data_IF_272005639963
#
_entry.id   IF_272005639963
#
_cell.length_a   1.000
_cell.length_b   1.000
_cell.length_c   1.000
_cell.angle_alpha   90.00
_cell.angle_beta   90.00
_cell.angle_gamma   90.00
#
_symmetry.space_group_name_H-M   'P 1'
#
loop_
_entity.id
_entity.type
_entity.pdbx_description
1 polymer ?
#
# COMPACT_ATOMS: atom_id res chain seq x y z
N UNK A 1 -29.88 -46.35 4.63
CA UNK A 1 -29.47 -44.93 5.84
C UNK A 1 -28.15 -44.39 4.46
N UNK A 2 -28.49 -42.84 5.00
CA UNK A 2 -27.06 -41.71 4.75
C UNK A 2 -26.12 -42.10 5.46
N UNK A 3 -25.04 -41.89 5.13
CA UNK A 3 -23.75 -42.71 5.84
C UNK A 3 -23.51 -41.11 6.43
N UNK A 4 -22.94 -41.16 7.49
CA UNK A 4 -22.57 -39.53 8.04
C UNK A 4 -21.36 -39.51 7.72
N UNK A 5 -20.70 -37.78 7.84
CA UNK A 5 -19.87 -37.77 7.28
C UNK A 5 -18.71 -37.75 8.65
N UNK A 6 -17.32 -38.71 8.49
CA UNK A 6 -16.48 -39.10 9.10
C UNK A 6 -15.78 -38.17 10.21
N UNK A 7 -15.76 -36.87 9.37
CA UNK A 7 -15.25 -35.70 10.55
C UNK A 7 -16.17 -35.20 11.88
N UNK A 8 -17.32 -35.86 12.07
CA UNK A 8 -17.89 -35.31 12.93
C UNK A 8 -18.84 -34.31 13.04
N UNK A 9 -18.88 -33.75 11.34
CA UNK A 9 -20.03 -32.60 11.30
C UNK A 9 -21.25 -32.27 11.29
N UNK A 10 -22.16 -33.63 11.50
CA UNK A 10 -23.43 -34.44 11.45
C UNK A 10 -24.44 -34.58 10.23
N UNK A 11 -23.38 -33.92 9.14
CA UNK A 11 -23.93 -33.65 7.51
C UNK A 11 -23.90 -35.08 7.06
N UNK A 12 -25.12 -35.48 6.15
CA UNK A 12 -24.99 -36.50 5.44
C UNK A 12 -23.64 -36.64 4.23
N UNK A 13 -23.17 -37.69 4.14
CA UNK A 13 -22.26 -37.95 3.29
C UNK A 13 -22.52 -37.91 1.96
N UNK A 14 -21.42 -36.93 0.93
CA UNK A 14 -22.26 -36.81 -0.29
C UNK A 14 -20.97 -37.41 -1.64
N UNK A 15 -19.81 -37.73 -0.98
CA UNK A 15 -19.28 -37.95 -1.39
C UNK A 15 -17.80 -39.06 -0.56
N UNK A 16 -16.84 -40.32 -1.44
CA UNK A 16 -16.27 -40.58 -0.66
C UNK A 16 -14.61 -40.08 -0.76
N UNK A 17 -14.08 -39.74 0.20
CA UNK A 17 -12.70 -39.38 -0.01
C UNK A 17 -11.49 -40.36 -0.56
N UNK A 18 -10.02 -39.86 -1.24
CA UNK A 18 -9.10 -40.85 -1.30
C UNK A 18 -8.35 -42.05 -0.57
N UNK A 19 -9.51 -41.69 0.97
CA UNK A 19 -8.81 -42.55 1.69
C UNK A 19 -10.35 -43.68 2.06
N UNK A 20 -11.06 -43.64 1.18
CA UNK A 20 -12.57 -44.63 1.34
C UNK A 20 -13.20 -44.04 2.06
N UNK A 21 -13.47 -43.08 2.82
CA UNK A 21 -14.21 -42.61 3.78
C UNK A 21 -15.46 -41.24 3.05
N UNK A 22 -16.24 -41.52 4.24
CA UNK A 22 -17.64 -40.68 3.78
C UNK A 22 -17.88 -39.62 4.17
N UNK A 23 -17.71 -37.94 3.70
CA UNK A 23 -17.52 -36.60 4.01
C UNK A 23 -18.68 -35.68 3.08
N UNK A 24 -18.75 -34.98 3.89
CA UNK A 24 -19.82 -34.09 3.11
C UNK A 24 -19.66 -32.92 2.16
N UNK A 25 -18.01 -33.38 1.96
CA UNK A 25 -17.74 -31.58 1.02
C UNK A 25 -16.71 -33.10 -0.33
N UNK A 26 -16.34 -32.54 -1.64
CA UNK A 26 -15.08 -32.64 -2.13
C UNK A 26 -14.05 -32.47 -1.83
N UNK A 27 -13.82 -31.60 -0.70
CA UNK A 27 -12.70 -30.95 -0.60
C UNK A 27 -12.65 -30.58 1.18
N UNK A 28 -11.73 -30.90 1.87
CA UNK A 28 -11.86 -31.06 3.23
C UNK A 28 -11.81 -29.28 4.18
N UNK A 29 -11.52 -28.30 3.29
CA UNK A 29 -11.68 -26.78 3.79
C UNK A 29 -12.99 -26.44 3.29
N UNK A 30 -14.04 -27.44 2.69
CA UNK A 30 -15.31 -27.07 3.08
C UNK A 30 -16.41 -27.45 3.83
N UNK A 31 -15.43 -28.52 5.19
CA UNK A 31 -16.28 -29.14 5.71
C UNK A 31 -16.41 -28.08 7.37
N UNK A 32 -17.51 -27.81 7.55
CA UNK A 32 -18.10 -27.34 8.68
C UNK A 32 -16.95 -26.99 9.96
N UNK A 33 -16.81 -28.47 10.60
CA UNK A 33 -15.37 -29.00 11.66
C UNK A 33 -14.30 -28.59 11.00
N UNK A 34 -14.20 -28.53 9.86
CA UNK A 34 -12.45 -28.69 9.51
C UNK A 34 -12.34 -27.45 9.71
N UNK A 35 -13.03 -26.69 9.32
CA UNK A 35 -13.12 -24.62 8.84
C UNK A 35 -13.18 -24.30 10.69
N UNK A 36 -14.02 -25.04 11.41
CA UNK A 36 -13.83 -24.61 12.49
C UNK A 36 -12.33 -24.73 13.36
N UNK A 37 -11.94 -26.16 13.26
CA UNK A 37 -10.83 -26.06 13.55
C UNK A 37 -9.81 -25.45 13.55
N UNK A 38 -9.40 -24.82 12.10
CA UNK A 38 -8.39 -23.88 11.59
C UNK A 38 -8.72 -22.94 11.95
N UNK A 39 -10.09 -22.40 12.25
CA UNK A 39 -10.23 -20.89 12.39
C UNK A 39 -9.90 -20.84 14.12
N UNK A 40 -9.99 -21.91 15.10
CA UNK A 40 -9.52 -22.16 16.29
C UNK A 40 -7.93 -22.11 16.23
N UNK A 41 -7.40 -22.64 15.25
CA UNK A 41 -5.87 -22.96 15.72
C UNK A 41 -5.62 -21.70 15.21
N UNK A 42 -6.30 -20.47 13.95
CA UNK A 42 -5.53 -19.17 13.58
C UNK A 42 -5.97 -18.15 14.53
N UNK A 43 -6.58 -18.60 15.29
CA UNK A 43 -7.34 -17.24 16.39
C UNK A 43 -6.32 -18.07 17.87
N UNK A 44 -5.96 -19.03 17.58
CA UNK A 44 -4.55 -19.55 19.11
C UNK A 44 -3.19 -19.01 18.54
N UNK A 45 -2.87 -19.30 17.30
CA UNK A 45 -1.65 -18.82 16.95
C UNK A 45 -0.99 -17.71 17.81
N UNK A 46 -0.12 -17.48 19.19
CA UNK A 46 0.54 -16.27 19.09
C UNK A 46 0.91 -15.88 18.45
N UNK A 47 0.16 -14.33 17.81
CA UNK A 47 0.40 -13.32 17.73
C UNK A 47 2.34 -12.81 17.91
N UNK A 48 3.14 -12.78 17.02
CA UNK A 48 4.57 -12.44 17.12
C UNK A 48 4.48 -11.31 18.14
N UNK A 49 5.09 -11.33 19.27
CA UNK A 49 5.27 -10.55 20.18
C UNK A 49 6.02 -8.98 19.31
N UNK A 50 5.72 -7.77 19.62
CA UNK A 50 6.18 -6.73 18.73
C UNK A 50 7.62 -6.88 19.83
N UNK A 51 8.55 -6.50 19.17
CA UNK A 51 9.84 -5.97 19.91
C UNK A 51 9.78 -5.09 20.42
N UNK A 52 10.19 -5.12 21.87
CA UNK A 52 10.32 -3.40 22.83
C UNK A 52 11.42 -2.53 21.93
N UNK A 53 11.82 -1.58 21.86
CA UNK A 53 12.40 -0.15 21.46
C UNK A 53 13.39 -1.05 21.93
N UNK A 54 13.90 -1.66 23.26
CA UNK A 54 14.84 -1.28 24.31
C UNK A 54 15.59 -3.09 23.26
N UNK A 55 15.05 -4.20 22.71
CA UNK A 55 15.40 -5.22 22.28
C UNK A 55 15.64 -4.21 20.53
N UNK A 56 14.88 -3.70 20.00
CA UNK A 56 15.29 -3.26 18.60
C UNK A 56 16.51 -2.80 18.63
N UNK A 57 16.65 -1.89 19.52
CA UNK A 57 18.22 -0.80 20.25
C UNK A 57 19.59 -2.12 20.52
N UNK A 58 19.12 -3.46 20.74
CA UNK A 58 19.99 -4.02 21.33
C UNK A 58 20.52 -4.63 20.14
N UNK A 59 19.84 -5.31 19.21
CA UNK A 59 19.85 -5.65 18.04
C UNK A 59 20.99 -4.75 17.26
N UNK A 60 19.99 -3.93 17.15
CA UNK A 60 20.95 -2.26 16.00
C UNK A 60 22.41 -2.45 16.89
N UNK A 61 22.58 -2.20 18.27
CA UNK A 61 23.55 -2.33 18.36
C UNK A 61 24.84 -3.59 18.22
N UNK A 62 24.12 -4.60 18.78
CA UNK A 62 25.03 -5.83 18.35
C UNK A 62 25.37 -6.09 16.51
N UNK A 63 24.47 -5.23 15.60
CA UNK A 63 24.85 -5.82 14.22
C UNK A 63 25.64 -4.24 13.55
N UNK A 64 26.08 -3.29 14.82
CA UNK A 64 27.06 -2.17 14.72
C UNK A 64 28.55 -2.65 14.32
N UNK A 65 29.30 -2.61 13.43
CA UNK A 65 30.54 -2.75 13.20
C UNK A 65 30.81 -4.49 12.77
N UNK A 66 29.78 -4.87 12.98
CA UNK A 66 29.81 -6.28 13.04
C UNK A 66 29.93 -6.67 11.20
N UNK A 67 31.78 -6.59 10.88
CA UNK A 67 31.88 -7.40 9.76
C UNK A 67 32.48 -8.75 10.00
N UNK A 68 31.86 -9.38 8.71
CA UNK A 68 32.15 -10.86 8.40
C UNK A 68 33.37 -11.56 8.28
N UNK A 69 34.05 -12.03 8.91
CA UNK A 69 35.43 -12.93 8.59
C UNK A 69 35.41 -12.93 7.02
N UNK A 70 36.95 -12.99 6.96
CA UNK A 70 36.90 -12.86 4.96
C UNK A 70 36.94 -14.04 4.96
N UNK A 71 37.13 -15.04 5.63
CA UNK A 71 37.12 -16.56 5.16
C UNK A 71 35.54 -17.03 5.04
N UNK A 72 34.92 -16.69 5.78
CA UNK A 72 33.29 -16.61 5.52
C UNK A 72 32.78 -16.14 4.20
N UNK A 73 33.28 -14.48 4.22
CA UNK A 73 32.93 -13.93 2.92
C UNK A 73 33.53 -14.71 1.64
N UNK A 74 34.74 -14.92 1.40
CA UNK A 74 35.12 -16.35 0.54
C UNK A 74 34.66 -17.24 0.31
N UNK A 75 33.94 -17.81 1.58
CA UNK A 75 32.97 -18.94 1.32
C UNK A 75 31.89 -18.52 0.46
N UNK A 76 31.10 -17.51 0.81
CA UNK A 76 29.85 -17.47 0.30
C UNK A 76 30.11 -17.16 -1.49
N UNK A 77 31.25 -16.19 -1.36
CA UNK A 77 31.81 -15.70 -3.10
C UNK A 77 32.24 -16.82 -3.69
N UNK A 78 32.77 -17.93 -3.56
CA UNK A 78 32.91 -19.23 -4.05
C UNK A 78 32.14 -20.19 -4.33
N UNK A 79 30.78 -20.49 -3.56
CA UNK A 79 29.55 -21.08 -3.30
C UNK A 79 28.29 -20.00 -4.22
N UNK A 80 28.58 -19.01 -4.17
CA UNK A 80 27.60 -18.43 -5.50
C UNK A 80 28.36 -18.84 -6.57
N UNK A 81 29.55 -18.31 -7.23
CA UNK A 81 30.04 -18.88 -8.59
C UNK A 81 30.32 -20.03 -9.11
N UNK A 82 29.99 -21.17 -7.95
CA UNK A 82 30.12 -22.18 -8.24
C UNK A 82 28.20 -22.43 -8.63
N UNK A 83 27.13 -22.34 -8.13
CA UNK A 83 25.80 -21.97 -8.60
C UNK A 83 25.62 -21.51 -9.83
N UNK A 84 26.24 -20.38 -9.93
CA UNK A 84 25.96 -19.35 -11.03
C UNK A 84 26.77 -20.58 -12.25
N UNK A 85 27.67 -20.77 -12.11
CA UNK A 85 28.08 -21.97 -13.68
C UNK A 85 27.05 -23.14 -13.37
N UNK A 86 26.94 -23.75 -12.39
CA UNK A 86 25.95 -25.06 -12.42
C UNK A 86 24.68 -24.60 -13.12
N UNK A 87 23.79 -23.27 -12.85
CA UNK A 87 22.57 -22.90 -13.55
C UNK A 87 23.07 -22.26 -14.99
N UNK A 88 24.15 -22.32 -15.53
CA UNK A 88 23.97 -21.32 -16.72
C UNK A 88 23.54 -20.14 -16.90
N UNK A 89 23.33 -19.31 -15.55
CA UNK A 89 22.18 -18.48 -15.39
C UNK A 89 23.50 -17.15 -15.72
N UNK A 90 23.35 -16.40 -16.57
CA UNK A 90 24.12 -15.05 -16.89
C UNK A 90 23.01 -13.88 -16.43
N UNK A 91 23.62 -13.38 -15.23
CA UNK A 91 23.01 -12.06 -14.65
C UNK A 91 22.41 -11.14 -15.62
N UNK A 92 21.39 -10.41 -15.43
CA UNK A 92 20.67 -9.52 -17.12
C UNK A 92 21.81 -8.52 -16.98
N UNK A 93 22.48 -8.16 -16.02
CA UNK A 93 23.32 -6.91 -16.03
C UNK A 93 25.00 -7.25 -16.32
N UNK A 94 25.33 -8.30 -16.48
CA UNK A 94 26.20 -9.15 -16.55
C UNK A 94 27.40 -8.20 -17.79
N UNK A 95 28.28 -7.38 -17.74
CA UNK A 95 29.00 -6.21 -18.81
C UNK A 95 28.20 -5.14 -18.77
N UNK A 96 27.43 -4.71 -18.44
CA UNK A 96 26.57 -3.22 -18.59
C UNK A 96 27.19 -2.31 -17.19
N UNK A 97 28.62 -1.78 -17.41
CA UNK A 97 29.05 -0.84 -16.78
C UNK A 97 28.09 0.49 -17.14
N UNK A 98 27.83 1.14 -16.19
CA UNK A 98 26.88 2.10 -15.72
C UNK A 98 25.52 2.68 -16.39
N UNK A 99 25.16 1.20 -16.59
CA UNK A 99 23.32 1.22 -16.55
C UNK A 99 22.58 1.27 -15.38
N UNK A 100 23.22 1.51 -14.50
CA UNK A 100 22.23 1.64 -13.36
C UNK A 100 22.87 2.76 -12.57
N UNK A 101 23.24 3.98 -12.88
CA UNK A 101 22.96 4.73 -11.99
C UNK A 101 21.69 4.92 -11.19
N UNK A 102 21.77 4.83 -10.19
CA UNK A 102 20.96 5.23 -9.05
C UNK A 102 19.81 6.59 -10.09
N UNK A 103 18.95 6.50 -9.89
CA UNK A 103 18.10 7.79 -10.50
C UNK A 103 18.39 8.86 -9.52
N UNK A 104 18.79 9.06 -8.27
CA UNK A 104 19.17 9.83 -7.66
C UNK A 104 20.43 10.13 -7.58
N UNK A 105 22.01 9.75 -8.01
CA UNK A 105 23.01 10.01 -7.80
C UNK A 105 23.38 11.01 -8.79
N UNK A 106 23.94 12.29 -7.83
CA UNK A 106 24.03 13.45 -8.16
C UNK A 106 22.83 14.28 -8.12
N UNK A 107 21.39 14.12 -7.75
CA UNK A 107 20.22 15.20 -7.32
C UNK A 107 20.74 15.40 -5.99
N UNK A 108 21.48 16.63 -5.47
CA UNK A 108 21.26 17.10 -4.35
C UNK A 108 19.72 17.58 -4.28
N UNK A 109 19.29 16.94 -3.10
CA UNK A 109 17.64 17.39 -2.60
C UNK A 109 17.33 18.60 -2.64
N UNK A 110 16.97 19.68 -3.08
CA UNK A 110 16.44 20.98 -2.71
C UNK A 110 16.04 20.55 -1.27
N UNK A 111 16.69 21.42 -0.63
CA UNK A 111 16.13 21.56 1.39
C UNK A 111 14.79 21.50 1.25
N UNK A 112 14.32 20.03 1.54
CA UNK A 112 12.84 20.11 1.29
C UNK A 112 12.35 21.12 2.69
N UNK A 113 11.11 21.64 2.27
CA UNK A 113 11.03 22.70 3.12
C UNK A 113 11.03 22.15 4.45
N UNK A 114 11.54 22.59 5.57
CA UNK A 114 11.64 21.87 6.80
C UNK A 114 10.13 21.11 7.27
N UNK A 115 10.67 19.82 7.01
CA UNK A 115 9.10 19.08 7.49
C UNK A 115 8.83 18.83 8.77
N UNK A 116 8.06 19.94 9.36
CA UNK A 116 7.36 19.71 10.37
C UNK A 116 7.54 18.32 11.02
N UNK A 117 7.85 17.94 12.13
CA UNK A 117 8.27 16.61 12.91
C UNK A 117 6.65 16.44 12.74
N UNK A 118 6.25 14.91 12.88
CA UNK A 118 5.07 14.53 13.49
C UNK A 118 4.60 14.98 14.97
N UNK A 119 5.43 15.86 15.81
CA UNK A 119 5.07 16.04 16.68
C UNK A 119 4.97 17.47 16.91
N UNK A 120 5.44 18.39 15.97
CA UNK A 120 5.44 19.63 15.60
C UNK A 120 4.04 20.31 16.16
N UNK A 121 3.59 21.13 16.35
CA UNK A 121 2.32 21.54 16.71
C UNK A 121 1.54 22.01 15.57
N UNK A 122 2.60 22.81 14.66
CA UNK A 122 1.88 23.45 13.46
C UNK A 122 1.46 22.41 12.81
N UNK A 123 1.84 21.08 12.79
CA UNK A 123 1.31 19.63 11.91
C UNK A 123 0.24 19.05 12.62
N UNK A 124 0.50 19.18 13.94
CA UNK A 124 -1.14 18.15 14.71
C UNK A 124 -2.08 19.34 14.13
N UNK A 125 -2.20 21.04 14.13
CA UNK A 125 -3.16 22.11 13.62
C UNK A 125 -3.36 21.21 12.34
N UNK A 126 -2.44 21.24 11.58
CA UNK A 126 -3.46 21.15 10.00
C UNK A 126 -3.62 19.68 9.59
N UNK A 127 -3.28 18.58 10.76
CA UNK A 127 -3.72 17.35 10.17
C UNK A 127 -5.30 17.52 11.06
N UNK A 128 -5.87 18.20 12.03
CA UNK A 128 -6.80 18.51 12.47
C UNK A 128 -7.66 19.05 11.87
N UNK A 129 -7.39 20.23 11.33
CA UNK A 129 -7.60 21.21 9.87
C UNK A 129 -8.48 20.53 8.97
N UNK A 130 -7.42 19.50 7.97
CA UNK A 130 -7.56 18.75 6.98
C UNK A 130 -8.92 17.97 7.44
N UNK A 131 -8.52 17.06 8.72
CA UNK A 131 -9.87 16.19 8.75
C UNK A 131 -10.76 17.37 8.83
N UNK A 132 -11.24 17.74 9.60
CA UNK A 132 -12.77 18.71 9.10
C UNK A 132 -13.06 19.09 7.77
N UNK A 133 -12.00 19.98 7.22
CA UNK A 133 -12.42 20.20 6.13
C UNK A 133 -12.59 18.61 5.21
N UNK A 134 -12.27 17.40 5.31
CA UNK A 134 -12.48 16.61 4.57
C UNK A 134 -14.08 16.01 4.95
N UNK A 135 -14.55 15.84 6.47
CA UNK A 135 -15.39 15.91 6.77
C UNK A 135 -16.49 16.71 6.40
N UNK A 136 -16.39 17.54 6.54
CA UNK A 136 -17.17 18.92 5.45
C UNK A 136 -17.47 18.96 4.32
N UNK A 137 -16.33 18.77 2.92
CA UNK A 137 -16.26 18.84 2.08
C UNK A 137 -16.96 17.11 1.06
N UNK A 138 -17.03 16.11 1.89
CA UNK A 138 -17.84 15.43 1.67
C UNK A 138 -19.58 15.29 1.98
N UNK A 139 -20.01 16.26 3.15
CA UNK A 139 -21.09 16.90 2.96
C UNK A 139 -21.66 17.39 2.37
N UNK A 140 -20.78 18.54 1.67
CA UNK A 140 -21.10 19.81 1.08
C UNK A 140 -21.20 18.96 -0.76
N UNK A 141 -20.42 17.97 -1.38
CA UNK A 141 -20.51 17.16 -2.24
C UNK A 141 -22.16 16.93 -2.24
N UNK A 142 -22.54 15.74 -1.08
CA UNK A 142 -23.56 15.00 -1.05
C UNK A 142 -24.46 16.04 -1.09
N UNK A 143 -24.30 17.14 -0.45
CA UNK A 143 -25.66 17.78 -1.09
C UNK A 143 -25.98 18.67 -2.53
N UNK A 144 -24.94 18.85 -2.86
CA UNK A 144 -24.61 19.29 -4.03
C UNK A 144 -23.88 18.81 -5.15
N UNK A 145 -24.26 17.59 -5.21
CA UNK A 145 -24.11 16.48 -5.83
C UNK A 145 -24.02 17.07 -7.22
N UNK A 146 -25.32 17.11 -7.51
CA UNK A 146 -26.00 17.53 -9.36
C UNK A 146 -25.24 18.76 -10.07
N UNK A 147 -25.13 19.54 -9.35
CA UNK A 147 -24.20 20.97 -9.47
C UNK A 147 -22.86 20.71 -9.62
N UNK A 148 -22.23 20.50 -8.61
CA UNK A 148 -20.93 19.71 -8.83
C UNK A 148 -20.40 18.54 -9.82
N UNK A 149 -21.29 17.63 -10.05
CA UNK A 149 -20.91 16.36 -11.00
C UNK A 149 -22.39 16.04 -11.46
N UNK A 150 -22.60 16.48 -12.28
CA UNK A 150 -24.00 16.79 -13.29
C UNK A 150 -23.83 15.35 -14.11
N UNK A 151 -22.77 15.15 -15.13
CA UNK A 151 -22.34 13.80 -15.36
C UNK A 151 -22.70 12.51 -14.40
N UNK A 152 -22.32 12.71 -13.69
CA UNK A 152 -22.27 11.86 -12.24
C UNK A 152 -21.00 10.83 -12.96
N UNK A 153 -19.84 11.57 -13.31
CA UNK A 153 -18.74 10.97 -13.00
C UNK A 153 -18.38 9.90 -11.81
N UNK A 154 -17.92 8.97 -12.07
CA UNK A 154 -17.11 7.82 -10.78
C UNK A 154 -15.70 8.41 -10.06
N UNK A 155 -16.13 8.90 -8.87
CA UNK A 155 -15.21 9.18 -7.86
C UNK A 155 -14.00 8.28 -7.74
N UNK A 156 -13.05 8.42 -7.48
CA UNK A 156 -11.93 6.87 -7.87
C UNK A 156 -10.63 7.14 -7.11
N UNK A 157 -9.59 6.30 -6.82
CA UNK A 157 -8.75 6.78 -6.04
C UNK A 157 -8.01 6.86 -7.39
N UNK A 158 -6.20 7.81 -7.39
CA UNK A 158 -5.58 8.20 -8.28
C UNK A 158 -4.87 6.83 -8.48
N UNK A 159 -4.64 7.18 -10.51
CA UNK A 159 -4.37 5.78 -11.28
C UNK A 159 -5.65 4.71 -11.75
N UNK A 160 -6.94 5.59 -11.58
CA UNK A 160 -8.10 4.27 -12.23
C UNK A 160 -8.45 4.90 -13.18
N UNK A 161 -8.30 4.23 -14.43
CA UNK A 161 -8.42 5.00 -15.63
C UNK A 161 -10.34 5.39 -15.74
N UNK A 162 -10.39 6.40 -16.08
CA UNK A 162 -11.88 6.89 -16.29
C UNK A 162 -12.13 7.62 -15.05
N UNK A 163 -11.27 7.66 -13.87
CA UNK A 163 -11.09 8.01 -12.75
C UNK A 163 -11.17 9.47 -12.21
N UNK A 164 -12.40 10.10 -11.46
CA UNK A 164 -12.95 11.42 -10.99
C UNK A 164 -12.00 11.70 -9.46
N UNK A 165 -12.19 13.11 -9.39
CA UNK A 165 -12.06 13.25 -7.91
C UNK A 165 -12.38 14.72 -7.47
N UNK A 166 -12.97 14.80 -6.02
CA UNK A 166 -13.09 15.97 -5.67
C UNK A 166 -11.51 17.06 -5.42
N UNK A 167 -11.82 17.93 -6.33
CA UNK A 167 -10.59 19.01 -5.93
C UNK A 167 -11.28 19.94 -5.43
N UNK A 168 -10.31 20.85 -4.27
CA UNK A 168 -10.31 22.31 -3.91
C UNK A 168 -9.54 23.30 -5.24
N UNK A 169 -10.17 24.23 -5.20
CA UNK A 169 -9.93 25.46 -5.87
C UNK A 169 -8.67 26.20 -5.31
N UNK A 170 -8.86 26.51 -4.50
CA UNK A 170 -7.75 26.70 -3.21
C UNK A 170 -7.46 25.76 -2.25
N UNK A 171 -6.26 25.18 -2.37
CA UNK A 171 -5.78 24.07 -1.46
C UNK A 171 -6.41 24.06 0.21
N UNK A 172 -6.45 22.85 0.54
CA UNK A 172 -6.22 22.59 1.41
C UNK A 172 -5.24 23.30 2.99
N UNK A 173 -4.29 22.94 2.23
CA UNK A 173 -2.70 23.64 2.67
C UNK A 173 -2.79 25.10 2.76
N UNK A 174 -3.08 25.70 1.56
CA UNK A 174 -3.02 27.50 1.36
C UNK A 174 -3.71 28.05 2.16
N UNK A 175 -5.18 27.22 2.05
CA UNK A 175 -6.38 27.60 3.60
C UNK A 175 -5.96 28.01 4.89
N UNK A 176 -5.01 26.78 5.14
CA UNK A 176 -4.92 26.64 6.46
C UNK A 176 -3.53 27.84 6.83
N UNK A 177 -2.80 27.64 6.06
CA UNK A 177 -1.41 29.08 5.41
C UNK A 177 -2.00 30.59 5.99
N UNK A 178 -3.76 30.71 5.35
CA UNK A 178 -3.88 31.75 5.39
C UNK A 178 -5.13 31.93 6.42
N UNK A 179 -5.14 31.02 7.40
CA UNK A 179 -6.39 30.94 8.29
C UNK A 179 -7.37 30.98 7.56
N UNK A 180 -7.96 30.44 6.74
CA UNK A 180 -9.16 30.61 6.02
C UNK A 180 -9.89 29.83 6.70
N UNK A 181 -11.40 30.10 6.98
CA UNK A 181 -12.33 29.42 7.81
C UNK A 181 -12.57 27.57 6.94
N UNK A 182 -12.60 26.25 7.74
CA UNK A 182 -13.66 25.70 7.10
C UNK A 182 -14.18 25.88 6.52
N UNK A 183 -15.55 26.11 6.98
CA UNK A 183 -16.67 26.56 6.19
C UNK A 183 -16.14 26.94 4.15
N UNK A 184 -15.51 27.86 4.46
CA UNK A 184 -14.87 28.78 3.07
C UNK A 184 -14.26 27.52 2.73
N UNK A 185 -13.38 26.60 3.04
CA UNK A 185 -12.57 25.76 2.22
C UNK A 185 -13.30 24.70 1.45
N UNK A 186 -14.09 24.10 2.59
CA UNK A 186 -15.18 23.22 2.37
C UNK A 186 -16.66 23.76 1.80
N UNK A 187 -16.65 25.28 1.20
CA UNK A 187 -17.65 25.64 0.08
C UNK A 187 -17.93 24.90 -1.06
N UNK A 188 -19.13 25.10 -1.80
CA UNK A 188 -19.30 24.50 -3.19
C UNK A 188 -18.32 25.37 -4.27
N UNK A 189 -18.33 26.44 -4.07
CA UNK A 189 -17.79 27.68 -4.82
C UNK A 189 -15.75 27.07 -5.07
N UNK A 190 -15.63 26.68 -4.23
CA UNK A 190 -14.55 25.78 -3.37
C UNK A 190 -14.04 24.62 -4.05
N UNK A 191 -14.80 23.69 -4.61
CA UNK A 191 -14.86 22.21 -4.62
C UNK A 191 -15.35 22.37 -6.18
N UNK A 192 -14.53 21.43 -6.86
CA UNK A 192 -14.47 20.88 -8.10
C UNK A 192 -14.63 19.52 -8.40
N UNK A 193 -15.19 18.73 -9.69
CA UNK A 193 -14.97 17.17 -10.11
C UNK A 193 -14.06 17.96 -10.96
N UNK A 194 -12.77 16.93 -11.44
CA UNK A 194 -12.09 17.01 -12.05
C UNK A 194 -11.06 15.26 -11.98
N UNK A 195 -10.51 15.09 -12.86
CA UNK A 195 -10.06 13.89 -13.90
C UNK A 195 -9.02 13.77 -13.04
N UNK A 196 -8.48 12.71 -12.24
CA UNK A 196 -7.24 12.47 -11.09
C UNK A 196 -6.00 12.73 -11.53
N UNK A 197 -5.81 12.71 -13.15
CA UNK A 197 -4.74 12.67 -14.04
C UNK A 197 -4.42 14.39 -13.79
N UNK A 198 -5.34 15.32 -13.69
CA UNK A 198 -5.73 17.30 -13.52
C UNK A 198 -5.14 17.24 -12.26
N UNK A 199 -5.74 16.73 -11.64
CA UNK A 199 -5.50 16.83 -9.62
C UNK A 199 -3.93 16.70 -9.45
N UNK A 200 -3.45 15.84 -10.23
CA UNK A 200 -1.78 15.62 -9.97
C UNK A 200 -1.07 16.36 -10.38
N UNK A 201 -1.63 17.30 -11.44
CA UNK A 201 -0.72 17.82 -12.48
C UNK A 201 -0.81 19.35 -11.45
N UNK A 202 -1.63 19.57 -10.78
CA UNK A 202 -1.90 20.52 -10.12
C UNK A 202 -1.06 20.98 -9.04
N UNK A 203 -1.06 19.68 -8.37
CA UNK A 203 0.27 19.61 -7.36
C UNK A 203 1.26 19.20 -7.84
N UNK A 204 1.79 18.01 -8.53
CA UNK A 204 2.87 17.73 -8.72
C UNK A 204 3.66 18.72 -10.13
N UNK A 205 4.17 19.56 -9.32
CA UNK A 205 5.32 20.08 -10.21
C UNK A 205 6.12 19.38 -10.92
N UNK A 206 6.19 19.04 -12.44
CA UNK A 206 7.23 18.42 -12.90
C UNK A 206 7.53 17.31 -12.65
N UNK A 207 7.00 16.30 -12.00
CA UNK A 207 7.46 14.70 -11.92
C UNK A 207 7.12 13.34 -12.82
N UNK A 208 8.05 12.88 -13.51
CA UNK A 208 8.17 11.86 -14.30
C UNK A 208 7.15 11.21 -14.37
N UNK A 209 6.31 10.83 -13.41
CA UNK A 209 4.96 9.93 -13.74
C UNK A 209 3.95 10.59 -13.99
N UNK A 210 3.84 11.34 -14.41
CA UNK A 210 2.81 12.22 -15.92
C UNK A 210 3.30 12.06 -16.91
N UNK A 211 4.69 12.02 -17.50
CA UNK A 211 5.32 11.75 -18.80
C UNK A 211 4.88 10.62 -19.23
N UNK A 212 4.88 9.46 -18.40
CA UNK A 212 4.51 8.19 -18.89
C UNK A 212 3.08 7.40 -19.20
N UNK A 213 2.11 8.17 -19.25
CA UNK A 213 0.90 8.29 -19.09
C UNK A 213 0.55 8.74 -20.59
N UNK A 214 1.26 10.01 -21.36
CA UNK A 214 1.15 10.79 -22.35
C UNK A 214 1.52 9.22 -23.69
N UNK A 215 2.70 9.20 -23.22
CA UNK A 215 2.94 7.86 -24.09
C UNK A 215 2.28 6.86 -24.50
N UNK A 216 1.46 6.53 -23.11
CA UNK A 216 0.45 5.53 -23.72
C UNK A 216 -0.96 5.53 -24.66
N UNK A 217 -1.28 7.16 -24.70
CA UNK A 217 -2.52 7.71 -25.02
C UNK A 217 -2.41 7.92 -26.66
N UNK A 218 -0.92 7.93 -26.62
CA UNK A 218 -0.70 8.53 -28.09
C UNK A 218 -0.09 7.59 -29.12
N UNK A 219 -0.66 6.14 -28.98
CA UNK A 219 -1.22 4.77 -29.52
C UNK A 219 -2.25 4.54 -30.31
#
# INVERSE_FOLDING_TARGET
MKNKCHRGCGLDSTYINYLNRPCCFDHASKCPTVRQKFSKAARNRPTGHKLTEEHKRKISESLRGRTRPKEVVEKIRKSNIEHWKKNKFIPWNKGKKGVQVAWNKGLRKKESPEILSRDDEAYRNFKKYRNRVQVRTKRTYEKYKKELNPQNYPLTRCGVDGGYQIDHVMSVREGFEKEIKIETISSKENLRVIPWIENIRKYGGNNNRTKNYKMGMMK
#
